data_IF_423743931371
#
_entry.id   IF_423743931371
#
_cell.length_a   1.000
_cell.length_b   1.000
_cell.length_c   1.000
_cell.angle_alpha   90.00
_cell.angle_beta   90.00
_cell.angle_gamma   90.00
#
_symmetry.space_group_name_H-M   'P 1'
#
loop_
_entity.id
_entity.type
_entity.pdbx_description
1 polymer ?
#
# COMPACT_ATOMS: atom_id res chain seq x y z
N UNK A 1 -9.06 0.84 18.40
CA UNK A 1 -8.37 0.43 17.08
C UNK A 1 -7.24 -0.80 17.43
N UNK A 2 -6.67 -0.75 18.19
CA UNK A 2 -5.89 -2.22 18.65
C UNK A 2 -6.51 -3.30 18.96
N UNK A 3 -7.71 -3.07 19.45
CA UNK A 3 -8.53 -4.41 19.70
C UNK A 3 -9.32 -4.90 18.51
N UNK A 4 -9.87 -4.21 17.85
CA UNK A 4 -11.04 -4.14 16.87
C UNK A 4 -9.76 -4.62 15.54
N UNK A 5 -8.97 -4.39 15.57
CA UNK A 5 -7.60 -4.74 13.75
C UNK A 5 -6.59 -5.32 14.74
N UNK A 6 -6.21 -5.12 15.39
CA UNK A 6 -5.03 -6.06 15.95
C UNK A 6 -5.62 -7.60 16.59
N UNK A 7 -6.63 -7.42 16.80
CA UNK A 7 -6.99 -8.38 17.67
C UNK A 7 -8.12 -9.34 16.64
N UNK A 8 -9.26 -9.03 16.82
CA UNK A 8 -10.45 -9.58 15.49
C UNK A 8 -9.98 -9.79 14.23
N UNK A 9 -9.27 -8.92 13.41
CA UNK A 9 -8.43 -8.88 11.81
C UNK A 9 -7.41 -9.87 12.25
N UNK A 10 -6.54 -9.66 12.89
CA UNK A 10 -5.44 -10.55 13.10
C UNK A 10 -6.18 -11.83 13.30
N UNK A 11 -7.12 -12.35 14.45
CA UNK A 11 -7.84 -13.59 14.36
C UNK A 11 -8.39 -13.94 12.98
N UNK A 12 -8.97 -13.35 12.64
CA UNK A 12 -9.39 -13.62 11.12
C UNK A 12 -8.44 -13.79 9.82
N UNK A 13 -7.20 -13.43 10.01
CA UNK A 13 -6.33 -13.78 9.09
C UNK A 13 -5.54 -14.84 9.50
N UNK A 14 -5.06 -14.99 10.17
CA UNK A 14 -4.81 -16.25 11.57
C UNK A 14 -5.44 -17.71 10.44
N UNK A 15 -6.69 -17.64 10.61
CA UNK A 15 -7.68 -18.90 10.22
C UNK A 15 -7.90 -18.61 8.62
N UNK A 16 -7.66 -17.30 7.80
CA UNK A 16 -7.69 -17.44 6.37
C UNK A 16 -6.42 -17.34 6.06
N UNK A 17 -5.24 -17.13 5.86
CA UNK A 17 -3.91 -17.14 5.74
C UNK A 17 -3.40 -18.27 5.71
N UNK A 18 -2.54 -18.79 4.37
CA UNK A 18 -1.60 -19.98 5.01
C UNK A 18 -0.50 -19.96 5.56
N UNK A 19 -0.05 -20.72 5.92
CA UNK A 19 1.30 -20.28 6.79
C UNK A 19 2.34 -20.67 5.93
N UNK A 20 2.40 -20.94 4.52
CA UNK A 20 3.22 -22.07 3.45
C UNK A 20 3.16 -20.24 2.19
N UNK A 21 2.15 -19.44 2.71
CA UNK A 21 2.65 -18.37 1.28
C UNK A 21 3.23 -17.27 1.65
N UNK A 22 4.17 -16.92 0.56
CA UNK A 22 5.36 -16.35 0.63
C UNK A 22 5.55 -15.26 1.59
N UNK A 23 6.88 -14.84 2.15
CA UNK A 23 7.13 -14.18 3.32
C UNK A 23 7.41 -12.64 2.40
N UNK A 24 7.61 -12.66 1.32
CA UNK A 24 7.83 -11.57 0.60
C UNK A 24 6.37 -10.85 0.42
N UNK A 25 5.97 -9.61 0.80
CA UNK A 25 4.87 -9.52 0.83
C UNK A 25 4.58 -8.03 -0.27
N UNK A 26 3.73 -7.69 -1.07
CA UNK A 26 3.61 -6.56 -2.08
C UNK A 26 2.43 -5.93 -1.71
N UNK A 27 2.65 -4.33 -1.52
CA UNK A 27 1.47 -3.95 -1.38
C UNK A 27 1.13 -2.78 -2.47
N UNK A 28 0.98 -2.91 -3.42
CA UNK A 28 0.68 -1.48 -4.42
C UNK A 28 -0.33 -0.53 -3.99
N UNK A 29 -0.61 0.65 -4.39
CA UNK A 29 -1.39 1.73 -3.48
C UNK A 29 -1.69 1.67 -1.85
N UNK A 30 -0.32 1.13 -1.49
CA UNK A 30 -0.91 0.98 0.36
C UNK A 30 -0.51 2.57 0.83
N UNK A 31 0.34 3.39 0.15
CA UNK A 31 0.82 4.86 0.89
C UNK A 31 1.40 4.59 2.42
N UNK A 32 0.85 4.54 3.17
CA UNK A 32 1.60 5.40 4.73
C UNK A 32 0.91 3.49 5.38
N UNK A 33 0.10 3.09 4.80
CA UNK A 33 -0.61 1.50 5.58
C UNK A 33 0.33 0.63 5.64
N UNK A 34 1.75 0.68 6.49
CA UNK A 34 2.22 -0.66 7.04
C UNK A 34 1.88 -1.67 7.78
N UNK A 35 0.91 -0.99 8.44
CA UNK A 35 0.19 -1.62 9.66
C UNK A 35 -0.80 -2.80 9.44
N UNK A 36 -1.29 -2.70 8.40
CA UNK A 36 -2.41 -4.04 8.14
C UNK A 36 -1.88 -5.29 7.13
N UNK A 37 -0.81 -4.72 6.54
CA UNK A 37 0.57 -5.53 6.29
C UNK A 37 1.36 -6.39 7.51
N UNK A 38 1.26 -5.53 8.36
CA UNK A 38 1.81 -6.13 9.46
C UNK A 38 0.81 -7.23 10.56
N UNK A 39 -0.12 -6.53 10.30
CA UNK A 39 -1.77 -7.31 10.81
C UNK A 39 -1.93 -8.47 10.00
N UNK A 40 -1.90 -8.33 8.82
CA UNK A 40 -2.65 -9.35 7.72
C UNK A 40 -1.52 -10.60 7.93
N UNK A 41 -0.09 -10.28 7.74
CA UNK A 41 1.29 -10.79 7.63
C UNK A 41 2.53 -10.86 8.74
N UNK A 42 2.08 -11.25 10.11
CA UNK A 42 3.40 -11.37 10.59
C UNK A 42 4.53 -12.12 10.55
N UNK A 43 4.49 -13.16 10.02
CA UNK A 43 5.54 -13.47 9.56
C UNK A 43 5.81 -13.30 8.21
N UNK A 44 5.79 -11.93 7.69
CA UNK A 44 6.52 -11.09 6.61
C UNK A 44 7.83 -11.20 6.73
N UNK A 45 9.01 -11.24 6.27
CA UNK A 45 10.25 -10.89 6.05
C UNK A 45 10.73 -9.75 5.47
N UNK A 46 10.08 -9.60 4.12
CA UNK A 46 9.62 -8.10 3.60
C UNK A 46 8.55 -7.88 3.00
N UNK A 47 8.20 -6.77 2.88
CA UNK A 47 6.81 -5.84 3.30
C UNK A 47 7.60 -4.67 1.87
N UNK A 48 6.72 -4.49 0.40
CA UNK A 48 6.59 -3.28 -0.28
C UNK A 48 5.41 -2.95 -0.04
N UNK A 49 5.45 -1.83 0.60
CA UNK A 49 4.33 -0.68 -0.25
C UNK A 49 4.63 -0.04 -1.33
N UNK A 50 3.68 0.38 -2.37
CA UNK A 50 3.81 1.01 -3.70
C UNK A 50 2.95 2.45 -3.63
N UNK A 51 3.07 3.91 -3.64
CA UNK A 51 2.07 4.60 -4.22
C UNK A 51 2.78 5.95 -4.72
N UNK A 52 1.76 6.88 -5.00
CA UNK A 52 2.13 7.72 -5.13
C UNK A 52 2.92 8.98 -3.93
N UNK A 53 2.38 8.62 -3.03
CA UNK A 53 2.84 9.27 -1.55
C UNK A 53 4.79 8.97 -1.72
N UNK A 54 5.46 9.77 -1.30
CA UNK A 54 7.33 9.53 -1.30
C UNK A 54 7.03 9.58 0.05
N UNK A 55 8.20 9.15 0.50
CA UNK A 55 8.82 8.54 2.23
C UNK A 55 8.38 10.10 2.51
N UNK A 56 9.17 11.04 2.35
CA UNK A 56 9.40 12.57 2.70
C UNK A 56 10.80 12.37 3.44
N UNK A 57 10.99 13.64 3.66
CA UNK A 57 12.68 14.41 4.13
C UNK A 57 12.40 14.31 5.84
N UNK A 58 13.25 13.95 6.27
CA UNK A 58 13.14 13.93 7.66
C UNK A 58 13.94 15.59 8.40
N UNK A 59 15.14 15.59 7.41
CA UNK A 59 15.91 17.16 7.66
C UNK A 59 14.55 18.12 7.99
N UNK A 60 13.26 18.00 7.18
CA UNK A 60 12.69 18.94 8.35
C UNK A 60 12.35 19.33 9.49
N UNK A 61 12.08 18.39 10.12
CA UNK A 61 12.45 18.14 11.95
C UNK A 61 12.86 18.86 12.21
N UNK A 62 14.31 18.89 11.97
CA UNK A 62 15.70 19.99 12.53
C UNK A 62 15.26 21.63 12.14
N UNK A 63 13.86 22.08 11.28
CA UNK A 63 13.24 23.55 11.44
C UNK A 63 11.49 23.34 11.97
N UNK A 64 11.09 22.87 12.59
CA UNK A 64 9.87 22.70 12.79
C UNK A 64 10.18 23.60 14.60
N UNK A 65 9.18 24.57 14.61
CA UNK A 65 8.98 24.99 15.96
C UNK A 65 7.81 24.10 16.63
N UNK A 66 8.15 24.09 17.82
CA UNK A 66 7.44 23.30 18.80
C UNK A 66 6.10 22.98 18.71
N UNK A 67 5.01 24.69 18.40
CA UNK A 67 3.89 24.69 17.61
C UNK A 67 3.48 24.15 16.47
N UNK A 68 4.49 24.11 15.28
CA UNK A 68 4.07 23.33 14.27
C UNK A 68 4.37 21.83 14.64
N UNK A 69 5.17 21.25 15.47
CA UNK A 69 4.95 19.68 14.99
C UNK A 69 3.76 19.09 16.06
N UNK A 70 3.67 19.93 17.22
CA UNK A 70 2.27 19.91 17.65
C UNK A 70 0.98 19.49 16.93
N UNK A 71 0.97 20.54 16.25
CA UNK A 71 -0.12 20.64 14.97
C UNK A 71 -0.49 19.43 13.83
N UNK A 72 1.34 19.51 13.39
CA UNK A 72 0.93 18.35 12.26
C UNK A 72 1.00 16.58 12.61
N UNK A 73 1.57 16.59 14.08
CA UNK A 73 1.41 15.33 15.17
C UNK A 73 -0.22 15.24 15.20
N UNK A 74 -0.79 16.10 15.47
CA UNK A 74 -2.38 16.47 15.92
C UNK A 74 -2.53 16.28 14.17
N UNK A 75 -2.73 16.15 12.98
CA UNK A 75 -2.90 16.26 12.42
C UNK A 75 -2.49 14.37 11.64
N UNK A 76 -1.21 14.10 11.37
CA UNK A 76 -1.20 12.62 11.42
C UNK A 76 -2.26 11.74 12.64
N UNK A 77 -2.08 12.25 13.73
CA UNK A 77 -3.25 11.28 14.06
C UNK A 77 -4.72 10.98 13.86
N UNK A 78 -4.82 12.23 13.62
CA UNK A 78 -6.60 12.54 13.06
C UNK A 78 -6.41 11.46 11.34
N UNK A 79 -5.36 11.85 10.54
CA UNK A 79 -5.37 11.18 9.26
C UNK A 79 -5.17 9.51 9.11
N UNK A 80 -4.07 9.26 10.81
CA UNK A 80 -4.08 7.21 11.01
C UNK A 80 -5.70 6.92 11.54
N UNK A 81 -6.02 8.00 12.48
CA UNK A 81 -7.75 7.98 13.04
C UNK A 81 -8.78 7.81 11.88
N UNK A 82 -8.58 8.01 10.57
CA UNK A 82 -9.30 7.84 9.42
C UNK A 82 -8.99 6.59 8.81
N UNK A 83 -7.38 6.60 8.66
CA UNK A 83 -6.88 5.11 7.88
C UNK A 83 -7.53 3.98 8.63
N UNK A 84 -7.92 4.03 9.51
CA UNK A 84 -8.10 3.10 11.04
C UNK A 84 -9.48 3.13 10.93
N UNK A 85 -9.93 3.42 10.93
CA UNK A 85 -11.37 3.95 11.64
C UNK A 85 -12.38 3.69 10.23
N UNK A 86 -12.21 4.16 8.96
CA UNK A 86 -12.85 4.09 7.73
C UNK A 86 -12.36 3.38 6.78
N UNK A 87 -11.03 3.33 7.24
CA UNK A 87 -10.26 1.85 6.07
C UNK A 87 -10.23 2.81 4.42
N UNK A 88 -10.29 4.00 4.48
CA UNK A 88 -10.34 4.99 3.46
C UNK A 88 -9.34 5.53 3.03
N UNK A 89 -8.58 5.61 1.91
CA UNK A 89 -7.23 5.72 1.61
C UNK A 89 -7.74 6.48 0.35
N UNK A 90 -8.99 7.93 0.36
CA UNK A 90 -9.30 8.70 -0.45
C UNK A 90 -7.76 9.73 -1.19
N UNK A 91 -8.38 9.79 -2.43
CA UNK A 91 -7.12 10.45 -2.97
C UNK A 91 -7.03 11.95 -2.45
N UNK A 92 -8.08 12.03 -1.62
CA UNK A 92 -7.54 14.16 -1.58
C UNK A 92 -7.73 13.87 -0.04
N UNK A 93 -7.22 12.70 1.07
CA UNK A 93 -6.82 12.67 2.12
C UNK A 93 -4.90 12.74 2.11
N UNK A 94 -4.84 11.83 1.17
CA UNK A 94 -3.93 11.21 0.48
C UNK A 94 -2.66 12.28 0.01
N UNK A 95 -3.34 13.15 -0.74
CA UNK A 95 -3.04 14.71 -0.87
C UNK A 95 -2.18 15.58 -0.03
N UNK A 96 -3.31 15.75 1.03
CA UNK A 96 -3.05 16.55 1.73
C UNK A 96 -2.17 16.12 3.10
N UNK A 97 -1.52 15.04 3.25
CA UNK A 97 -0.67 14.34 3.74
C UNK A 97 1.08 14.95 3.26
N UNK A 98 0.82 14.78 2.03
CA UNK A 98 2.41 15.29 1.62
C UNK A 98 3.18 16.44 1.76
N UNK A 99 2.20 17.44 2.24
CA UNK A 99 2.35 18.63 2.24
C UNK A 99 2.68 18.95 4.02
N UNK A 100 2.28 17.63 4.51
CA UNK A 100 2.68 18.18 6.15
C UNK A 100 4.49 18.06 6.40
N UNK A 101 3.95 19.01 7.87
CA UNK A 101 5.68 19.37 7.88
C UNK A 101 6.52 18.34 8.44
N UNK A 102 5.91 17.05 8.98
CA UNK A 102 6.62 15.45 8.56
C UNK A 102 6.43 14.78 7.78
N UNK A 103 7.61 14.36 7.86
CA UNK A 103 7.71 13.29 6.27
C UNK A 103 6.89 12.26 6.93
N UNK A 104 5.20 12.12 5.89
CA UNK A 104 3.85 11.92 6.57
C UNK A 104 3.95 10.41 6.48
N UNK A 105 4.82 9.54 5.16
CA UNK A 105 4.92 8.27 5.29
C UNK A 105 6.00 7.57 6.23
N UNK A 106 7.06 8.23 6.23
CA UNK A 106 7.94 7.62 7.58
C UNK A 106 7.31 8.01 8.63
N UNK A 107 6.50 8.59 9.25
CA UNK A 107 5.58 9.10 10.16
C UNK A 107 4.81 7.84 10.54
N UNK A 108 3.76 7.36 9.59
CA UNK A 108 2.99 6.70 9.60
C UNK A 108 3.40 5.25 9.47
N UNK A 109 4.50 4.90 8.88
CA UNK A 109 5.27 3.74 9.71
C UNK A 109 5.92 3.17 10.77
N UNK A 110 6.89 4.28 10.95
CA UNK A 110 7.00 4.16 12.82
C UNK A 110 5.59 4.35 13.51
N UNK A 111 4.86 4.79 13.52
CA UNK A 111 3.89 4.17 14.43
C UNK A 111 3.13 2.83 14.20
N UNK A 112 3.04 2.66 13.32
CA UNK A 112 2.60 1.19 12.69
C UNK A 112 3.48 0.07 13.31
N UNK A 113 4.71 0.44 13.70
CA UNK A 113 5.61 -0.13 13.99
C UNK A 113 5.41 -0.17 15.59
N UNK A 114 5.56 1.14 15.93
CA UNK A 114 5.52 0.85 17.57
C UNK A 114 3.75 0.27 17.63
N UNK A 115 2.93 0.43 16.90
CA UNK A 115 1.64 -0.29 17.33
C UNK A 115 1.43 -1.50 17.23
N UNK A 116 2.35 -2.14 16.19
CA UNK A 116 2.87 -3.69 15.91
C UNK A 116 3.48 -4.39 16.93
N UNK A 117 4.08 -3.67 18.23
CA UNK A 117 5.05 -3.95 18.68
C UNK A 117 6.87 -4.18 18.44
N UNK A 118 6.74 -3.19 17.40
CA UNK A 118 8.21 -3.74 16.84
C UNK A 118 9.02 -2.13 16.89
N UNK A 119 10.25 -2.37 16.69
CA UNK A 119 11.08 -1.14 17.14
C UNK A 119 12.26 -1.29 16.05
N UNK A 120 12.53 0.16 15.27
CA UNK A 120 12.72 -0.12 14.00
C UNK A 120 14.55 0.30 14.44
N UNK A 121 15.47 -0.25 13.69
CA UNK A 121 16.59 -0.18 13.75
C UNK A 121 17.92 0.20 12.76
N UNK A 122 16.98 0.60 11.42
CA UNK A 122 17.87 1.45 10.66
C UNK A 122 16.93 2.37 9.61
N UNK A 123 16.98 2.85 8.97
CA UNK A 123 16.54 3.79 7.95
C UNK A 123 17.50 4.01 6.79
N UNK A 124 17.08 3.86 5.96
CA UNK A 124 18.03 4.26 4.41
C UNK A 124 17.23 4.73 3.23
N UNK A 125 17.21 6.07 2.38
CA UNK A 125 16.89 6.20 1.58
C UNK A 125 17.37 5.28 0.18
N UNK A 126 17.47 4.96 -0.82
CA UNK A 126 16.97 4.43 -2.12
C UNK A 126 16.41 5.33 -3.15
N UNK A 127 17.24 4.62 -4.39
CA UNK A 127 16.53 4.68 -5.77
C UNK A 127 16.60 2.98 -6.46
N UNK A 128 15.92 2.60 -7.59
CA UNK A 128 15.90 1.71 -8.65
C UNK A 128 16.91 2.13 -9.91
N UNK A 129 17.86 1.60 -9.68
CA UNK A 129 18.68 1.47 -10.74
C UNK A 129 18.17 0.86 -12.22
N UNK A 130 18.65 1.15 -13.17
CA UNK A 130 18.29 0.40 -14.40
C UNK A 130 17.89 -0.89 -14.27
N UNK A 131 18.46 -1.53 -13.86
CA UNK A 131 18.20 -3.33 -13.68
C UNK A 131 17.33 -3.36 -12.98
N UNK A 132 16.79 -2.64 -12.00
CA UNK A 132 15.90 -2.59 -10.82
C UNK A 132 16.34 -2.79 -9.49
N UNK A 133 17.43 -2.94 -9.42
CA UNK A 133 17.95 -3.14 -8.17
C UNK A 133 18.05 -2.26 -7.40
N UNK A 134 18.36 -2.26 -5.79
CA UNK A 134 18.64 -0.91 -5.17
C UNK A 134 19.78 -0.81 -4.73
N UNK A 135 19.73 1.10 -4.99
CA UNK A 135 20.91 1.47 -4.89
C UNK A 135 20.98 2.58 -3.83
N UNK A 136 21.71 2.36 -2.54
CA UNK A 136 21.41 3.01 -1.40
C UNK A 136 21.80 4.40 -1.33
N UNK A 137 21.30 5.53 -1.53
CA UNK A 137 21.55 7.01 -1.36
C UNK A 137 22.70 7.23 -0.37
N UNK A 138 24.13 7.82 -1.03
CA UNK A 138 24.90 8.22 0.02
C UNK A 138 24.81 9.98 0.44
N UNK A 139 25.64 10.53 1.31
CA UNK A 139 25.09 12.13 1.48
C UNK A 139 25.94 13.09 -0.09
N UNK A 140 26.90 12.45 -1.14
CA UNK A 140 26.93 13.62 -2.31
C UNK A 140 25.97 12.82 -2.99
N UNK A 141 25.04 11.95 -2.87
CA UNK A 141 24.23 12.12 -3.86
C UNK A 141 23.25 13.02 -3.58
N UNK A 142 22.92 12.63 -2.01
CA UNK A 142 21.58 13.52 -1.74
C UNK A 142 21.85 15.08 -1.81
N UNK A 143 23.08 15.34 -1.72
CA UNK A 143 23.40 16.96 -2.26
C UNK A 143 23.10 17.26 -3.66
N UNK A 144 23.45 16.49 -4.69
CA UNK A 144 23.20 16.79 -5.90
C UNK A 144 21.78 16.36 -6.44
N UNK A 145 20.82 15.46 -5.87
CA UNK A 145 19.63 15.40 -6.10
C UNK A 145 18.89 16.74 -5.79
N UNK A 146 19.62 17.52 -4.29
CA UNK A 146 19.30 18.57 -3.47
C UNK A 146 19.61 20.09 -5.10
N UNK A 147 20.15 19.96 -5.60
CA UNK A 147 20.80 20.87 -6.02
C UNK A 147 20.21 21.16 -7.58
N UNK A 148 20.12 19.48 -8.19
CA UNK A 148 18.79 19.87 -9.10
C UNK A 148 17.36 19.90 -9.24
N UNK A 149 17.04 19.53 -7.91
CA UNK A 149 15.34 20.04 -7.29
C UNK A 149 15.31 21.38 -7.13
N UNK A 150 16.89 22.58 -6.64
CA UNK A 150 16.44 23.84 -6.63
C UNK A 150 16.13 24.29 -8.09
N UNK A 151 17.01 23.93 -9.11
CA UNK A 151 17.22 24.26 -10.47
C UNK A 151 15.78 23.73 -11.05
N UNK A 152 15.03 22.84 -11.14
CA UNK A 152 14.27 22.94 -11.44
C UNK A 152 12.43 22.68 -11.06
N UNK A 153 11.45 23.64 -10.79
CA UNK A 153 10.41 23.43 -10.29
C UNK A 153 9.50 22.60 -11.00
N UNK A 154 9.06 21.85 -9.59
CA UNK A 154 8.32 20.37 -9.64
C UNK A 154 7.11 20.96 -10.82
N UNK A 155 6.82 20.04 -11.59
CA UNK A 155 5.70 20.36 -12.89
C UNK A 155 4.51 19.07 -11.90
N UNK A 156 3.30 19.65 -11.62
CA UNK A 156 2.35 18.44 -10.94
C UNK A 156 2.25 17.59 -11.95
N UNK A 157 2.31 16.30 -11.40
CA UNK A 157 2.27 15.00 -12.01
C UNK A 157 0.59 14.55 -12.71
N UNK A 158 -0.67 15.35 -12.32
CA UNK A 158 -1.58 15.58 -13.19
C UNK A 158 -2.76 15.92 -12.49
N UNK A 159 -3.55 17.51 -12.67
CA UNK A 159 -4.99 17.66 -12.15
C UNK A 159 -4.28 18.32 -10.69
N UNK A 160 -5.12 18.19 -9.54
CA UNK A 160 -4.56 19.14 -8.63
C UNK A 160 -3.76 18.50 -7.82
N UNK A 161 -3.22 17.24 -7.76
CA UNK A 161 -1.92 16.26 -7.53
C UNK A 161 -1.06 17.83 -7.68
N UNK A 162 -0.41 17.73 -6.18
CA UNK A 162 0.54 18.73 -5.85
C UNK A 162 1.69 17.81 -5.41
N UNK A 163 3.38 17.93 -6.51
CA UNK A 163 4.57 17.47 -6.25
C UNK A 163 5.00 17.89 -5.05
N UNK A 164 5.67 16.79 -4.32
CA UNK A 164 6.35 17.19 -3.22
C UNK A 164 7.16 18.35 -3.19
N UNK A 165 7.32 19.32 -1.81
CA UNK A 165 8.31 20.36 -1.98
C UNK A 165 9.72 19.82 -1.45
N UNK A 166 10.08 18.40 -1.65
CA UNK A 166 11.64 18.28 -1.35
C UNK A 166 12.23 17.43 -2.13
N UNK A 167 13.45 17.32 -2.04
CA UNK A 167 14.29 16.50 -2.91
C UNK A 167 13.47 14.94 -3.55
N UNK A 168 13.60 14.66 -4.61
CA UNK A 168 13.65 13.15 -4.88
C UNK A 168 14.41 12.29 -4.31
N UNK A 169 15.70 12.61 -3.42
CA UNK A 169 16.40 12.03 -3.23
C UNK A 169 15.83 11.25 -1.48
N UNK A 170 14.31 11.69 -1.53
CA UNK A 170 13.48 11.47 -0.31
C UNK A 170 12.31 10.86 -0.38
N UNK A 171 12.14 10.45 -1.91
CA UNK A 171 11.02 9.37 -2.63
C UNK A 171 10.60 8.04 -1.70
N UNK A 172 12.16 7.35 -1.84
CA UNK A 172 11.78 5.69 -1.25
C UNK A 172 12.62 5.99 0.06
N UNK A 173 12.51 5.00 0.76
CA UNK A 173 12.82 4.47 2.30
C UNK A 173 12.45 3.23 2.33
N UNK A 174 13.80 2.46 2.61
CA UNK A 174 13.82 1.23 3.44
C UNK A 174 14.08 1.47 4.94
N UNK A 175 12.91 0.69 6.15
CA UNK A 175 13.07 0.60 7.10
C UNK A 175 13.54 -0.63 7.40
N UNK A 176 14.58 -0.96 8.36
CA UNK A 176 14.73 -2.32 8.79
C UNK A 176 14.32 -2.30 10.53
N UNK A 177 13.33 -3.28 10.99
CA UNK A 177 12.69 -3.16 12.36
C UNK A 177 12.75 -4.63 12.61
N UNK A 178 12.36 -4.53 13.60
CA UNK A 178 12.16 -5.98 14.63
C UNK A 178 11.48 -6.08 15.45
N UNK A 179 10.82 -7.46 16.12
CA UNK A 179 9.87 -7.48 16.63
C UNK A 179 10.43 -7.00 18.43
N UNK A 180 9.81 -6.32 19.20
CA UNK A 180 10.67 -6.02 20.80
C UNK A 180 11.05 -7.18 21.53
N UNK A 181 12.42 -7.64 21.69
CA UNK A 181 12.93 -8.68 22.09
C UNK A 181 13.03 -10.26 21.03
N UNK A 182 13.06 -9.73 19.83
CA UNK A 182 13.44 -10.91 19.19
C UNK A 182 14.42 -10.36 18.75
N UNK A 183 15.65 -11.22 17.83
CA UNK A 183 16.74 -10.79 17.29
C UNK A 183 16.13 -10.90 15.53
N UNK A 184 15.30 -11.44 15.02
CA UNK A 184 15.29 -11.44 13.63
C UNK A 184 14.67 -10.07 13.04
N UNK A 185 15.53 -9.55 12.07
CA UNK A 185 15.91 -8.47 11.40
C UNK A 185 14.80 -8.57 9.93
N UNK A 186 13.78 -7.49 10.15
CA UNK A 186 12.50 -7.34 8.68
C UNK A 186 12.69 -6.35 7.87
N UNK A 187 12.60 -6.69 6.57
CA UNK A 187 12.05 -5.35 5.98
C UNK A 187 11.14 -4.75 5.53
N UNK A 188 11.14 -3.29 5.76
CA UNK A 188 9.88 -2.75 5.16
C UNK A 188 10.66 -1.52 3.92
N UNK A 189 10.27 -1.59 2.73
CA UNK A 189 10.56 -0.94 1.75
C UNK A 189 9.42 -0.48 1.33
N UNK A 190 8.94 1.24 1.28
CA UNK A 190 8.14 2.34 0.60
C UNK A 190 8.64 2.87 -0.91
N UNK A 191 8.20 2.64 -1.59
CA UNK A 191 8.84 3.06 -3.29
C UNK A 191 7.57 3.94 -3.60
N UNK A 192 8.03 5.66 -3.89
CA UNK A 192 7.18 6.38 -3.87
C UNK A 192 7.19 6.43 -5.29
N UNK A 193 5.89 5.41 -6.48
CA UNK A 193 6.06 5.10 -7.77
C UNK A 193 4.91 5.67 -8.41
N UNK A 194 4.76 6.41 -9.61
CA UNK A 194 3.56 5.95 -10.20
C UNK A 194 3.20 4.89 -10.85
N UNK A 195 2.22 4.30 -10.63
CA UNK A 195 1.87 2.67 -11.45
C UNK A 195 1.05 2.93 -12.64
N UNK A 196 0.79 3.95 -12.97
CA UNK A 196 -0.01 4.03 -14.23
C UNK A 196 0.61 3.55 -15.50
N UNK A 197 0.35 2.97 -16.29
CA UNK A 197 0.77 2.30 -17.37
C UNK A 197 1.64 2.74 -18.23
N UNK A 198 1.25 4.51 -18.56
CA UNK A 198 2.22 5.76 -19.24
C UNK A 198 3.33 5.68 -18.72
N UNK A 199 3.51 5.94 -17.17
CA UNK A 199 4.73 6.48 -16.53
C UNK A 199 5.42 5.46 -16.26
N UNK A 200 4.91 3.90 -15.76
CA UNK A 200 6.04 2.70 -15.70
C UNK A 200 5.96 2.17 -17.40
N UNK A 201 5.81 2.35 -18.49
CA UNK A 201 6.24 2.05 -19.60
C UNK A 201 8.12 2.45 -19.74
N UNK A 202 8.10 3.91 -19.38
CA UNK A 202 8.96 4.81 -18.98
C UNK A 202 10.09 5.02 -18.19
N UNK A 203 9.48 4.06 -16.95
CA UNK A 203 9.94 4.04 -15.81
C UNK A 203 9.75 2.26 -15.28
N UNK A 204 10.73 1.81 -16.31
CA UNK A 204 10.40 0.31 -16.17
C UNK A 204 11.08 -0.17 -14.32
N UNK A 205 12.22 0.43 -13.47
CA UNK A 205 12.47 -0.11 -12.88
C UNK A 205 11.73 -0.64 -11.83
N UNK A 206 11.08 0.17 -11.64
CA UNK A 206 10.12 -0.93 -10.54
C UNK A 206 9.32 -2.43 -11.10
N UNK A 207 8.80 -2.40 -11.88
CA UNK A 207 8.83 -3.65 -12.82
C UNK A 207 9.46 -4.62 -12.22
N UNK A 208 11.06 -4.18 -13.16
CA UNK A 208 12.46 -5.45 -12.60
C UNK A 208 12.08 -5.79 -11.28
N UNK A 209 11.78 -4.68 -10.31
CA UNK A 209 12.41 -4.49 -9.20
C UNK A 209 11.89 -6.09 -8.74
N UNK A 210 10.16 -5.51 -8.74
CA UNK A 210 8.78 -6.17 -8.40
C UNK A 210 9.15 -8.24 -8.91
N UNK A 211 9.94 -8.24 -10.09
CA UNK A 211 9.74 -9.45 -10.95
C UNK A 211 11.25 -9.98 -10.12
N UNK A 212 12.08 -9.36 -9.95
CA UNK A 212 13.06 -10.18 -8.83
C UNK A 212 12.94 -10.73 -7.53
N UNK A 213 11.23 -10.45 -7.24
CA UNK A 213 11.16 -11.30 -5.87
C UNK A 213 10.61 -12.35 -6.05
N UNK A 214 10.39 -12.74 -7.66
CA UNK A 214 9.67 -14.16 -7.67
C UNK A 214 8.39 -14.10 -6.91
N UNK A 215 7.61 -15.33 -7.19
CA UNK A 215 5.95 -15.27 -6.19
C UNK A 215 5.80 -14.41 -5.17
N UNK A 216 4.94 -13.74 -4.91
CA UNK A 216 4.64 -13.12 -3.68
C UNK A 216 3.30 -13.23 -3.14
N UNK A 217 2.88 -12.84 -2.13
CA UNK A 217 1.91 -12.39 -1.28
C UNK A 217 1.66 -11.23 -1.15
N UNK A 218 0.06 -10.85 -1.88
CA UNK A 218 -0.16 -9.31 -1.94
C UNK A 218 -1.38 -8.91 -1.04
N UNK A 219 -1.21 -7.57 -1.07
CA UNK A 219 -1.95 -6.61 -0.26
C UNK A 219 -2.50 -5.39 -1.21
N UNK A 220 -4.42 -5.33 -1.00
CA UNK A 220 -4.33 -3.77 -2.16
C UNK A 220 -5.92 -3.62 -1.10
N UNK A 221 -5.35 -2.82 -0.64
CA UNK A 221 -6.94 -1.83 0.22
C UNK A 221 -6.95 -0.40 -0.36
N UNK A 222 -8.40 -0.07 -0.44
CA UNK A 222 -8.77 1.79 -1.06
C UNK A 222 -7.88 1.96 -1.80
N UNK A 223 -8.04 1.11 -2.73
CA UNK A 223 -7.23 1.05 -4.17
C UNK A 223 -7.54 2.29 -5.46
N UNK A 224 -8.67 2.84 -4.96
CA UNK A 224 -9.70 3.81 -5.62
C UNK A 224 -9.90 3.12 -7.34
N UNK A 225 -10.01 1.47 -6.61
CA UNK A 225 -10.42 0.86 -7.81
C UNK A 225 -9.85 0.88 -9.15
N UNK A 226 -8.30 1.40 -8.85
CA UNK A 226 -7.44 1.68 -10.42
C UNK A 226 -6.80 0.49 -10.83
N UNK A 227 -7.10 -0.68 -10.14
CA UNK A 227 -7.07 -2.21 -10.62
C UNK A 227 -8.37 -2.70 -11.92
N UNK A 228 -9.11 -2.27 -11.65
CA UNK A 228 -10.23 -2.34 -12.84
C UNK A 228 -9.78 -1.69 -14.06
N UNK A 229 -9.69 -0.22 -14.13
CA UNK A 229 -9.10 0.32 -15.14
C UNK A 229 -8.14 0.04 -15.84
N UNK A 230 -8.03 0.06 -17.52
CA UNK A 230 -6.89 -0.20 -18.31
C UNK A 230 -5.64 0.30 -18.16
N UNK A 231 -6.02 1.59 -17.99
CA UNK A 231 -4.35 2.60 -17.44
C UNK A 231 -3.79 1.58 -16.31
N UNK A 232 -3.74 0.80 -15.48
CA UNK A 232 -3.28 0.31 -14.62
C UNK A 232 -2.83 -1.48 -14.75
N UNK A 233 -2.76 -1.80 -16.27
CA UNK A 233 -3.02 -2.84 -16.65
C UNK A 233 -1.51 -3.68 -16.50
N UNK A 234 -0.37 -2.89 -16.40
CA UNK A 234 1.17 -3.56 -16.47
C UNK A 234 1.20 -3.87 -14.44
N UNK A 235 1.09 -2.94 -13.97
CA UNK A 235 1.15 -3.87 -12.78
C UNK A 235 0.16 -4.41 -12.20
N UNK A 236 -1.51 -4.57 -12.68
CA UNK A 236 -1.99 -5.68 -12.36
C UNK A 236 -1.65 -7.29 -13.38
N UNK A 237 -0.97 -6.57 -14.70
CA UNK A 237 -0.37 -7.89 -15.28
C UNK A 237 0.66 -8.86 -14.31
N UNK A 238 1.58 -7.76 -13.80
CA UNK A 238 2.61 -8.28 -12.85
C UNK A 238 2.01 -8.70 -11.52
N UNK A 239 0.88 -8.50 -11.06
CA UNK A 239 0.23 -9.08 -10.03
C UNK A 239 -0.27 -10.75 -10.30
N UNK A 240 -0.80 -10.81 -11.25
CA UNK A 240 -1.34 -11.71 -12.16
C UNK A 240 -0.33 -12.35 -12.07
N UNK A 241 0.49 -12.58 -12.28
CA UNK A 241 1.60 -13.29 -12.80
C UNK A 241 2.52 -13.79 -11.43
N UNK A 242 2.43 -13.29 -10.41
CA UNK A 242 3.00 -12.86 -9.17
C UNK A 242 3.06 -13.59 -8.51
N UNK A 243 1.49 -13.48 -8.25
CA UNK A 243 0.29 -13.62 -6.64
C UNK A 243 0.57 -15.23 -6.60
N UNK A 244 0.72 -15.16 -5.11
CA UNK A 244 0.33 -16.40 -4.67
C UNK A 244 -0.51 -17.15 -3.90
N UNK A 245 -0.94 -15.78 -3.18
CA UNK A 245 -1.94 -15.49 -2.17
C UNK A 245 -2.24 -13.79 -1.96
N UNK A 246 -3.72 -13.24 -2.35
CA UNK A 246 -3.86 -11.84 -1.63
C UNK A 246 -5.04 -11.84 -1.12
N UNK A 247 -4.67 -10.73 -0.58
CA UNK A 247 -5.88 -9.86 0.56
C UNK A 247 -6.31 -8.45 -0.21
N UNK A 248 -7.80 -8.07 -0.61
CA UNK A 248 -8.34 -7.44 -0.94
C UNK A 248 -9.44 -6.88 -0.57
N UNK A 249 -10.16 -5.82 -0.93
CA UNK A 249 -11.52 -5.21 -0.55
C UNK A 249 -11.50 -5.11 -1.97
N UNK A 250 -12.59 -5.06 -2.44
CA UNK A 250 -13.82 -4.61 -4.04
C UNK A 250 -12.33 -4.29 -4.89
N UNK A 251 -11.45 -2.97 -4.28
CA UNK A 251 -10.45 -2.31 -5.02
C UNK A 251 -8.81 -2.90 -5.90
N UNK A 252 -9.45 -4.22 -4.98
CA UNK A 252 -8.57 -5.34 -6.25
C UNK A 252 -8.60 -5.77 -7.68
N UNK A 253 -8.56 -6.80 -7.68
CA UNK A 253 -8.21 -7.73 -8.88
C UNK A 253 -9.85 -8.28 -9.50
N UNK A 254 -10.33 -7.32 -10.25
CA UNK A 254 -11.83 -7.73 -10.68
C UNK A 254 -12.10 -9.27 -11.32
N UNK A 255 -13.11 -9.74 -11.12
CA UNK A 255 -13.51 -11.33 -11.50
C UNK A 255 -12.96 -11.60 -12.99
N UNK A 256 -13.85 -10.26 -13.81
CA UNK A 256 -13.13 -10.38 -15.19
C UNK A 256 -11.70 -10.54 -15.58
N UNK A 257 -11.07 -10.06 -14.87
CA UNK A 257 -9.69 -10.32 -15.07
C UNK A 257 -8.87 -11.38 -14.38
N UNK A 258 -9.68 -11.79 -13.11
CA UNK A 258 -8.88 -12.86 -12.16
C UNK A 258 -9.35 -14.57 -12.80
N UNK A 259 -10.44 -14.59 -12.99
CA UNK A 259 -10.85 -15.63 -13.76
C UNK A 259 -10.35 -16.06 -15.25
N UNK A 260 -9.87 -14.98 -16.30
CA UNK A 260 -9.14 -15.79 -17.26
C UNK A 260 -7.76 -15.85 -16.89
N UNK A 261 -7.10 -15.34 -16.09
CA UNK A 261 -5.81 -15.24 -15.66
C UNK A 261 -5.29 -16.83 -14.86
N UNK A 262 -6.53 -17.70 -14.82
CA UNK A 262 -6.45 -19.22 -13.81
C UNK A 262 -6.43 -19.17 -12.11
N UNK A 263 -7.15 -17.37 -11.40
CA UNK A 263 -7.08 -17.75 -10.30
C UNK A 263 -8.85 -17.61 -10.31
N UNK A 264 -8.47 -17.95 -9.03
CA UNK A 264 -10.23 -18.27 -7.68
C UNK A 264 -9.81 -16.85 -6.44
N UNK A 265 -11.20 -16.46 -6.71
CA UNK A 265 -11.48 -15.70 -5.53
C UNK A 265 -12.40 -16.33 -4.82
N UNK A 266 -12.44 -15.97 -3.53
CA UNK A 266 -13.13 -16.54 -2.51
C UNK A 266 -13.75 -14.96 -1.42
N UNK A 267 -15.06 -15.06 -1.37
CA UNK A 267 -15.72 -13.47 -1.14
C UNK A 267 -16.45 -13.70 0.71
N UNK A 268 -15.61 -12.72 1.13
CA UNK A 268 -16.26 -12.28 2.93
C UNK A 268 -17.08 -11.40 3.20
N UNK A 269 -18.51 -11.34 3.89
CA UNK A 269 -18.63 -9.98 3.85
C UNK A 269 -19.73 -10.04 2.95
N UNK A 270 -19.91 -8.63 2.83
CA UNK A 270 -21.31 -8.54 1.90
C UNK A 270 -20.43 -7.30 0.95
N UNK A 271 -21.14 -7.29 -0.20
CA UNK A 271 -21.08 -6.13 -1.25
C UNK A 271 -22.14 -6.21 -2.46
N UNK A 272 -22.79 -5.16 -2.36
CA UNK A 272 -23.69 -4.47 -3.36
C UNK A 272 -23.54 -3.62 -4.21
N UNK A 273 -22.06 -2.64 -4.65
CA UNK A 273 -21.64 -2.11 -5.36
C UNK A 273 -20.64 -1.37 -4.63
N UNK A 274 -19.83 -0.68 -5.55
CA UNK A 274 -18.49 0.05 -5.77
C UNK A 274 -18.61 1.43 -4.69
N UNK A 275 -18.09 1.45 -3.49
CA UNK A 275 -18.17 3.00 -3.28
C UNK A 275 -17.87 3.95 -3.19
N UNK A 276 -17.37 4.07 -4.76
CA UNK A 276 -16.76 5.63 -4.89
C UNK A 276 -18.24 5.49 -6.42
N UNK A 277 -19.07 6.72 -6.70
CA UNK A 277 -20.24 6.58 -7.53
C UNK A 277 -19.65 6.04 -8.81
N UNK A 278 -17.99 6.77 -9.19
CA UNK A 278 -17.88 6.61 -10.73
C UNK A 278 -17.14 5.45 -11.37
N UNK A 279 -17.17 4.20 -10.06
CA UNK A 279 -16.84 2.78 -10.40
C UNK A 279 -18.50 2.03 -10.27
N UNK A 280 -19.32 2.71 -9.77
CA UNK A 280 -20.51 1.89 -9.97
C UNK A 280 -20.96 1.63 -11.42
N UNK A 281 -21.91 0.55 -11.07
CA UNK A 281 -22.92 0.14 -12.48
C UNK A 281 -21.70 0.03 -13.82
N UNK A 282 -20.61 -0.61 -13.87
CA UNK A 282 -19.44 -0.83 -14.22
C UNK A 282 -19.19 -2.49 -14.48
N UNK A 283 -19.30 -3.32 -15.73
CA UNK A 283 -18.83 -4.33 -15.96
C UNK A 283 -17.97 -5.03 -14.86
N UNK A 284 -17.07 -4.57 -14.08
CA UNK A 284 -16.68 -4.69 -13.14
C UNK A 284 -17.12 -5.16 -11.73
N UNK A 285 -17.99 -3.73 -11.55
CA UNK A 285 -19.00 -3.50 -10.25
C UNK A 285 -20.19 -4.69 -10.42
N UNK A 286 -20.45 -4.85 -11.17
CA UNK A 286 -21.34 -6.27 -11.89
C UNK A 286 -20.84 -7.63 -11.40
N UNK A 287 -19.34 -7.31 -12.29
CA UNK A 287 -18.80 -9.11 -11.74
C UNK A 287 -18.89 -9.35 -10.24
N UNK A 288 -18.31 -8.75 -9.40
CA UNK A 288 -18.13 -7.88 -8.58
C UNK A 288 -19.35 -8.23 -7.01
N UNK A 289 -20.41 -7.95 -7.62
CA UNK A 289 -22.52 -8.51 -7.58
C UNK A 289 -22.16 -10.01 -7.57
N UNK A 290 -22.04 -10.10 -8.85
CA UNK A 290 -22.44 -11.83 -9.33
C UNK A 290 -21.45 -12.51 -8.44
N UNK A 291 -20.06 -12.16 -8.01
CA UNK A 291 -19.04 -12.83 -7.72
C UNK A 291 -19.66 -13.38 -6.26
N UNK A 292 -20.17 -12.63 -4.94
CA UNK A 292 -20.71 -12.51 -4.06
C UNK A 292 -22.26 -13.04 -4.19
N UNK A 293 -22.99 -13.47 -5.07
CA UNK A 293 -24.44 -13.57 -5.48
C UNK A 293 -23.73 -15.29 -5.49
N UNK A 294 -22.63 -15.66 -6.18
CA UNK A 294 -22.26 -16.89 -6.30
C UNK A 294 -21.70 -17.66 -5.01
N UNK A 295 -21.65 -17.10 -3.74
CA UNK A 295 -21.07 -17.89 -3.10
C UNK A 295 -21.75 -17.80 -1.64
N UNK A 296 -21.32 -19.27 -0.81
CA UNK A 296 -22.35 -18.48 0.23
C UNK A 296 -21.68 -17.55 1.56
N UNK A 297 -22.71 -16.72 2.20
CA UNK A 297 -22.37 -15.70 2.52
C UNK A 297 -21.44 -16.24 3.92
N UNK A 298 -20.68 -15.60 3.59
CA UNK A 298 -18.99 -15.95 5.11
C UNK A 298 -19.47 -14.72 6.06
N UNK A 299 -19.21 -14.50 7.44
CA UNK A 299 -19.60 -13.42 8.10
C UNK A 299 -18.12 -12.61 7.93
N UNK A 300 -17.79 -11.29 8.06
CA UNK A 300 -16.39 -10.44 8.62
C UNK A 300 -17.00 -9.56 9.63
N UNK A 301 -16.09 -9.78 10.86
CA UNK A 301 -16.78 -9.17 12.01
C UNK A 301 -15.34 -7.91 12.14
N UNK A 302 -15.26 -7.10 10.89
CA UNK A 302 -14.38 -5.96 10.84
C UNK A 302 -14.43 -5.54 9.70
N UNK A 303 -14.03 -4.45 9.62
CA UNK A 303 -13.52 -3.35 8.31
C UNK A 303 -12.61 -3.50 7.56
N UNK A 304 -12.13 -3.97 6.74
CA UNK A 304 -11.09 -3.79 5.87
C UNK A 304 -11.34 -3.42 4.50
N UNK A 305 -10.40 -1.90 4.65
CA UNK A 305 -10.38 -1.04 3.61
C UNK A 305 -11.42 -0.20 3.11
N UNK A 306 -12.30 0.15 1.68
CA UNK A 306 -13.44 0.53 1.43
C UNK A 306 -14.75 -0.11 1.61
N UNK A 307 -15.81 0.26 2.30
CA UNK A 307 -16.63 -0.31 2.61
C UNK A 307 -17.91 -0.17 1.00
N UNK A 308 -19.28 -1.15 0.74
CA UNK A 308 -19.61 -0.91 -0.75
C UNK A 308 -20.55 0.10 -0.21
N UNK A 309 -21.28 0.43 -1.23
CA UNK A 309 -21.70 1.25 -1.38
C UNK A 309 -23.00 1.32 -0.13
N UNK A 310 -23.20 0.64 0.30
CA UNK A 310 -24.15 -0.12 1.83
C UNK A 310 -23.67 0.38 2.69
N UNK A 311 -22.77 0.85 2.95
CA UNK A 311 -21.35 0.88 4.03
C UNK A 311 -21.32 -0.69 4.77
N UNK A 312 -21.40 -1.69 3.98
CA UNK A 312 -20.97 -3.05 4.43
C UNK A 312 -19.45 -3.54 4.04
N UNK A 313 -18.36 -3.97 5.32
CA UNK A 313 -17.63 -4.07 4.92
C UNK A 313 -17.73 -6.10 4.05
N UNK A 314 -16.14 -5.88 3.67
CA UNK A 314 -15.58 -7.27 2.95
C UNK A 314 -14.29 -7.31 2.62
N UNK A 315 -14.29 -8.96 2.12
CA UNK A 315 -13.09 -8.96 1.60
C UNK A 315 -13.14 -9.80 0.55
N UNK A 316 -12.05 -9.88 -0.36
CA UNK A 316 -11.83 -10.99 -1.18
C UNK A 316 -10.34 -11.49 -1.24
N UNK A 317 -10.58 -13.01 -1.16
CA UNK A 317 -9.35 -13.57 -0.74
C UNK A 317 -9.01 -14.40 -2.52
N UNK A 318 -7.71 -13.32 -3.42
CA UNK A 318 -7.52 -14.34 -4.75
C UNK A 318 -6.23 -15.14 -4.57
N UNK A 319 -6.39 -16.17 -5.19
CA UNK A 319 -5.58 -17.53 -5.58
C UNK A 319 -5.43 -18.07 -6.59
N UNK A 320 -4.38 -18.52 -7.15
CA UNK A 320 -3.75 -19.35 -8.28
C UNK A 320 -4.79 -20.59 -8.32
N UNK A 321 -5.72 -20.97 -9.06
CA UNK A 321 -6.29 -22.65 -9.07
C UNK A 321 -5.29 -23.41 -9.00
N UNK A 322 -5.20 -24.53 -7.69
CA UNK A 322 -4.77 -25.37 -7.91
C UNK A 322 -4.36 -25.96 -9.11
N UNK A 323 -3.13 -26.54 -9.49
CA UNK A 323 -2.51 -27.39 -10.80
C UNK A 323 -3.46 -28.52 -10.64
N UNK A 324 -3.91 -29.24 -11.17
CA UNK A 324 -4.96 -30.67 -11.49
C UNK A 324 -4.14 -31.32 -11.69
#
# INVERSE_FOLDING_TARGET
>A
FRTMYFDKGRAWFDAVVPKDVPATVVYPFGGGDLISALVAFPTATEITTISLEQAGDPRRLRTLKLDQIERSLGSLRAEIGGLVSVGSNTSENLSAGQRNDLPGQVSSFLLGLVAGGYEPVAMRYFTLDDVGAIHYLDQAEIDELDKQAAAKRPKSLKGDWQSPNFSAAFANVELRYRKIGEAQVRIHRHIGWNLGDDYVKKHPQLLRHLEAKGQVTVLTKGASYLLWSGNFSLIRGYLLDHLAWMLSDSTGIPPTYAKPAGMIQETYGYYNGAFLEGSQATRHDDAFIALWQSQPRRKLGFRFGYVDKDKQAHVVVTRPRPKK
#
